data_IF_205004060612
#
_entry.id   IF_205004060612
#
_cell.length_a   1.000
_cell.length_b   1.000
_cell.length_c   1.000
_cell.angle_alpha   90.00
_cell.angle_beta   90.00
_cell.angle_gamma   90.00
#
_symmetry.space_group_name_H-M   'P 1'
#
loop_
_entity.id
_entity.type
_entity.pdbx_description
1 polymer ?
#
# COMPACT_ATOMS: atom_id res chain seq x y z
N UNK A 1 21.79 -8.80 -18.37
CA UNK A 1 21.40 -8.37 -16.27
C UNK A 1 21.26 -6.88 -16.26
N UNK A 2 20.01 -6.43 -15.87
CA UNK A 2 20.15 -5.13 -15.53
C UNK A 2 20.96 -4.22 -14.50
N UNK A 3 21.75 -3.32 -14.63
CA UNK A 3 21.94 -2.52 -13.49
C UNK A 3 21.13 -1.90 -12.56
N UNK A 4 20.72 -2.59 -11.26
CA UNK A 4 20.07 -1.99 -10.45
C UNK A 4 20.50 -1.14 -9.41
N UNK A 5 21.76 -0.90 -9.56
CA UNK A 5 23.18 -0.04 -8.76
C UNK A 5 23.20 1.33 -9.35
N UNK A 6 22.07 2.13 -8.12
CA UNK A 6 22.02 3.50 -8.76
C UNK A 6 22.41 4.17 -7.44
N UNK A 7 23.12 5.84 -8.11
CA UNK A 7 23.62 6.70 -7.08
C UNK A 7 22.48 7.46 -6.69
N UNK A 8 21.21 7.41 -7.54
CA UNK A 8 20.07 8.00 -7.27
C UNK A 8 18.96 7.57 -7.86
N UNK A 9 17.41 7.87 -7.39
CA UNK A 9 16.76 6.96 -8.06
C UNK A 9 16.09 7.09 -9.11
N UNK A 10 15.54 6.26 -10.01
CA UNK A 10 15.68 6.62 -11.69
C UNK A 10 13.87 6.73 -11.54
N UNK A 11 13.63 7.99 -11.85
CA UNK A 11 12.15 9.10 -11.46
C UNK A 11 11.21 8.46 -13.12
N UNK A 12 10.02 7.61 -12.88
CA UNK A 12 9.42 6.91 -13.43
C UNK A 12 7.93 8.32 -13.82
N UNK A 13 6.67 7.49 -14.06
CA UNK A 13 5.45 8.52 -14.36
C UNK A 13 4.83 8.11 -13.44
N UNK A 14 4.00 9.01 -12.64
CA UNK A 14 3.19 8.70 -11.78
C UNK A 14 2.34 9.94 -12.16
N UNK A 15 2.15 10.39 -13.36
CA UNK A 15 1.01 10.68 -14.11
C UNK A 15 0.04 10.00 -14.14
N UNK A 16 -0.82 8.99 -13.65
CA UNK A 16 -1.80 8.50 -13.80
C UNK A 16 -3.45 8.75 -13.14
N UNK A 17 -4.12 8.62 -14.04
CA UNK A 17 -5.95 8.76 -13.82
C UNK A 17 -6.19 7.26 -12.67
N UNK A 18 -6.12 7.42 -11.47
CA UNK A 18 -6.46 5.68 -11.11
C UNK A 18 -7.96 5.58 -11.21
N UNK A 19 -8.66 4.52 -11.44
CA UNK A 19 -9.36 3.78 -11.30
C UNK A 19 -10.52 4.05 -10.21
N UNK A 20 -11.66 4.77 -9.92
CA UNK A 20 -12.12 5.57 -8.70
C UNK A 20 -13.42 5.19 -8.45
N UNK A 21 -13.78 3.97 -9.21
CA UNK A 21 -15.36 3.39 -9.50
C UNK A 21 -16.24 4.26 -11.00
N UNK A 22 -17.69 3.28 -10.55
CA UNK A 22 -18.24 4.44 -11.06
C UNK A 22 -19.35 4.52 -10.59
N UNK A 23 -19.88 6.30 -11.25
CA UNK A 23 -20.88 6.71 -10.60
C UNK A 23 -21.96 5.44 -10.32
N UNK A 24 -23.32 6.00 -9.74
CA UNK A 24 -24.33 5.44 -9.49
C UNK A 24 -25.34 4.78 -10.43
N UNK A 25 -25.62 3.94 -11.28
CA UNK A 25 -26.60 3.94 -12.53
C UNK A 25 -25.88 3.96 -13.67
N UNK A 26 -24.31 4.46 -13.78
CA UNK A 26 -23.85 3.74 -15.16
C UNK A 26 -23.38 2.38 -14.95
N UNK A 27 -22.91 1.94 -16.03
CA UNK A 27 -21.97 0.78 -16.43
C UNK A 27 -20.87 0.41 -15.46
N UNK A 28 -20.22 -0.62 -14.92
CA UNK A 28 -19.06 -0.37 -14.59
C UNK A 28 -18.26 -0.86 -16.24
N UNK A 29 -17.22 0.09 -16.64
CA UNK A 29 -15.95 -0.10 -17.21
C UNK A 29 -14.85 -0.24 -16.54
N UNK A 30 -14.73 -0.50 -15.69
CA UNK A 30 -12.94 -0.26 -14.76
C UNK A 30 -12.75 -1.76 -15.39
N UNK A 31 -11.44 -2.26 -15.52
CA UNK A 31 -11.09 -3.64 -15.09
C UNK A 31 -11.08 -4.17 -13.60
N UNK A 32 -11.02 -5.19 -13.81
CA UNK A 32 -11.10 -5.72 -12.37
C UNK A 32 -9.38 -5.19 -11.34
N UNK A 33 -8.22 -5.17 -11.93
CA UNK A 33 -7.03 -4.43 -11.77
C UNK A 33 -6.58 -3.23 -12.38
N UNK A 34 -6.44 -2.88 -12.53
CA UNK A 34 -5.30 -1.45 -13.03
C UNK A 34 -4.30 -1.49 -12.83
N UNK A 35 -3.44 -1.69 -14.13
CA UNK A 35 -1.70 -1.70 -14.47
C UNK A 35 -1.21 -0.13 -14.26
N UNK A 36 -0.43 0.36 -13.65
CA UNK A 36 0.67 1.35 -14.11
C UNK A 36 2.26 1.41 -14.40
N UNK A 37 2.65 1.30 -15.18
CA UNK A 37 3.88 0.96 -15.18
C UNK A 37 4.41 2.36 -14.55
N UNK A 38 5.05 2.59 -13.51
CA UNK A 38 6.54 3.72 -13.06
C UNK A 38 7.29 3.76 -14.31
N UNK A 39 8.15 2.59 -14.05
CA UNK A 39 9.02 2.30 -14.76
C UNK A 39 8.77 1.05 -15.76
N UNK A 40 10.08 0.56 -16.57
CA UNK A 40 9.87 -1.35 -17.29
C UNK A 40 10.13 -1.92 -16.03
N UNK A 41 10.56 -1.41 -15.03
CA UNK A 41 10.86 -2.68 -13.25
C UNK A 41 9.79 -2.43 -11.92
N UNK A 42 8.92 -1.86 -12.08
CA UNK A 42 8.40 -1.40 -11.17
C UNK A 42 6.80 -0.51 -11.34
N UNK A 43 6.28 -1.69 -11.08
CA UNK A 43 4.33 -1.61 -11.82
C UNK A 43 3.64 -0.91 -10.03
N UNK A 44 2.81 -0.76 -10.49
CA UNK A 44 1.34 -0.24 -9.35
C UNK A 44 0.16 -1.12 -9.92
N UNK A 45 -0.57 -1.21 -9.18
CA UNK A 45 -1.58 -2.35 -9.55
C UNK A 45 -2.45 -1.14 -8.53
N UNK A 46 -3.77 -1.43 -8.96
CA UNK A 46 -4.66 -0.77 -8.32
C UNK A 46 -6.65 -2.11 -8.46
N UNK A 47 -6.81 -2.61 -7.11
CA UNK A 47 -8.20 -3.21 -7.60
C UNK A 47 -9.10 -2.44 -8.13
N UNK A 48 -10.16 -2.85 -8.59
CA UNK A 48 -11.37 -1.66 -8.91
C UNK A 48 -12.27 -1.42 -7.73
N UNK A 49 -13.20 -0.55 -7.40
CA UNK A 49 -14.20 -0.30 -6.32
C UNK A 49 -15.33 -1.22 -6.93
N UNK A 50 -15.24 -1.62 -7.54
CA UNK A 50 -16.44 -2.67 -8.10
C UNK A 50 -15.93 -4.14 -7.73
N UNK A 51 -14.71 -4.74 -7.57
CA UNK A 51 -14.57 -5.76 -6.92
C UNK A 51 -13.99 -5.95 -5.44
N UNK A 52 -13.50 -4.52 -4.76
CA UNK A 52 -13.82 -4.07 -3.17
C UNK A 52 -13.51 -2.71 -3.12
N UNK A 53 -14.60 -2.51 -2.30
CA UNK A 53 -14.50 -0.80 -1.81
C UNK A 53 -13.52 -0.51 -1.49
N UNK A 54 -12.60 -1.38 -0.94
CA UNK A 54 -11.42 -1.32 -0.32
C UNK A 54 -9.82 -0.82 -1.58
N UNK A 55 -10.37 -1.15 -2.59
CA UNK A 55 -9.62 -1.05 -3.52
C UNK A 55 -8.10 -0.51 -3.25
N UNK A 56 -7.56 -2.07 -2.64
CA UNK A 56 -5.82 -1.56 -2.36
C UNK A 56 -5.02 -1.47 -3.66
N UNK A 57 -3.85 -0.52 -3.61
CA UNK A 57 -2.57 -0.67 -4.18
C UNK A 57 -1.85 -1.99 -3.95
N UNK A 58 -1.47 -2.38 -4.73
CA UNK A 58 0.05 -3.63 -5.19
C UNK A 58 0.64 -3.13 -5.77
N UNK A 59 2.17 -3.35 -4.99
CA UNK A 59 3.40 -2.97 -6.14
C UNK A 59 3.92 -4.44 -6.35
N UNK A 60 4.41 -4.55 -8.03
CA UNK A 60 5.15 -5.38 -8.51
C UNK A 60 6.86 -4.38 -8.57
N UNK A 61 7.51 -5.34 -8.45
CA UNK A 61 9.44 -5.12 -8.20
C UNK A 61 10.02 -6.12 -9.23
N UNK A 62 10.65 -5.53 -10.09
CA UNK A 62 11.27 -6.60 -10.97
C UNK A 62 12.56 -6.72 -10.21
N UNK A 63 13.67 -7.93 -9.82
CA UNK A 63 15.21 -7.91 -10.02
C UNK A 63 15.28 -8.69 -10.99
N UNK A 64 16.96 -9.28 -10.70
CA UNK A 64 17.40 -9.88 -12.12
C UNK A 64 17.09 -11.36 -11.65
N UNK A 65 16.96 -11.78 -10.44
CA UNK A 65 17.03 -13.65 -10.21
C UNK A 65 14.93 -13.77 -9.73
N UNK A 66 14.23 -12.37 -9.64
CA UNK A 66 13.01 -12.54 -8.97
C UNK A 66 12.76 -11.07 -8.59
N UNK A 67 10.84 -11.06 -9.08
CA UNK A 67 10.11 -10.35 -8.76
C UNK A 67 9.72 -10.39 -7.07
N UNK A 68 9.31 -9.10 -6.72
CA UNK A 68 8.71 -9.05 -5.67
C UNK A 68 7.08 -8.48 -6.04
N UNK A 69 6.20 -9.26 -5.57
CA UNK A 69 4.53 -9.15 -4.94
C UNK A 69 4.78 -8.42 -3.68
N UNK A 70 3.91 -6.80 -3.70
CA UNK A 70 3.59 -6.76 -2.11
C UNK A 70 2.38 -6.63 -2.25
N UNK A 71 1.74 -7.73 -1.49
CA UNK A 71 0.19 -7.78 -1.26
C UNK A 71 -0.35 -8.13 -2.30
N UNK A 72 -1.77 -9.00 -2.15
CA UNK A 72 -2.30 -9.59 -3.03
C UNK A 72 -3.91 -9.40 -3.32
N UNK A 73 -4.18 -8.38 -2.68
CA UNK A 73 -5.71 -7.47 -2.73
C UNK A 73 -6.68 -8.04 -1.61
N UNK A 74 -7.72 -7.41 -1.94
CA UNK A 74 -9.30 -8.07 -1.35
C UNK A 74 -9.57 -8.50 -1.60
N UNK A 75 -9.66 -9.60 -2.42
CA UNK A 75 -10.60 -10.56 -2.96
C UNK A 75 -9.66 -11.54 -3.39
N UNK A 76 -10.30 -13.10 -3.39
CA UNK A 76 -10.21 -14.48 -3.16
C UNK A 76 -10.08 -15.21 -4.84
N UNK A 77 -10.59 -14.50 -5.59
CA UNK A 77 -10.10 -14.36 -6.98
C UNK A 77 -8.82 -14.44 -7.31
N UNK A 78 -8.56 -14.72 -8.99
CA UNK A 78 -7.33 -15.34 -9.38
C UNK A 78 -7.07 -13.41 -10.48
N UNK A 79 -7.80 -12.57 -10.80
CA UNK A 79 -7.49 -11.32 -11.32
C UNK A 79 -5.70 -10.74 -10.84
N UNK A 80 -5.83 -10.33 -9.61
CA UNK A 80 -4.48 -10.05 -9.36
C UNK A 80 -3.20 -11.03 -9.62
N UNK A 81 -3.63 -12.52 -9.68
CA UNK A 81 -2.67 -13.78 -10.07
C UNK A 81 -2.17 -13.57 -11.72
N UNK A 82 -3.46 -13.22 -12.42
CA UNK A 82 -3.67 -13.41 -13.96
C UNK A 82 -3.00 -12.07 -14.48
N UNK A 83 -3.02 -10.86 -13.63
CA UNK A 83 -2.28 -9.47 -14.28
C UNK A 83 -0.75 -9.75 -13.67
N UNK A 84 -0.55 -9.90 -12.33
CA UNK A 84 1.17 -10.55 -12.46
C UNK A 84 1.80 -11.63 -13.12
N UNK A 85 1.16 -12.65 -13.44
CA UNK A 85 1.86 -13.85 -14.15
C UNK A 85 2.03 -12.96 -15.79
N UNK A 86 1.35 -12.49 -16.34
CA UNK A 86 0.86 -11.43 -17.52
C UNK A 86 2.12 -10.46 -17.69
N UNK A 87 2.44 -9.73 -16.72
CA UNK A 87 3.43 -8.52 -16.26
C UNK A 87 4.65 -9.55 -16.02
N UNK A 88 4.85 -10.18 -15.44
CA UNK A 88 6.00 -11.14 -15.81
C UNK A 88 6.34 -11.99 -16.97
N UNK A 89 5.55 -12.35 -17.71
CA UNK A 89 5.57 -12.87 -18.77
C UNK A 89 6.16 -11.83 -19.78
N UNK A 90 5.52 -10.33 -19.91
CA UNK A 90 5.63 -9.59 -20.42
C UNK A 90 7.23 -9.22 -20.08
N UNK A 91 7.50 -8.79 -18.79
CA UNK A 91 9.05 -8.73 -18.89
C UNK A 91 10.25 -9.78 -18.85
N UNK A 92 9.81 -11.10 -18.96
CA UNK A 92 10.73 -11.79 -19.19
C UNK A 92 11.21 -12.13 -20.66
N UNK A 93 9.96 -12.05 -21.34
CA UNK A 93 9.96 -12.01 -23.22
C UNK A 93 11.42 -10.66 -22.81
N UNK A 94 11.04 -9.26 -22.45
CA UNK A 94 12.17 -8.45 -22.69
C UNK A 94 13.43 -8.50 -21.97
N UNK A 95 13.18 -9.27 -20.92
CA UNK A 95 14.70 -9.66 -20.21
C UNK A 95 14.50 -11.10 -20.28
N UNK A 96 15.30 -11.94 -21.05
CA UNK A 96 15.20 -13.32 -20.78
C UNK A 96 16.08 -14.15 -19.42
N UNK A 97 15.41 -14.36 -18.88
CA UNK A 97 16.11 -15.59 -17.85
C UNK A 97 15.96 -16.88 -17.92
N UNK A 98 16.99 -17.97 -17.61
CA UNK A 98 16.40 -19.30 -17.41
C UNK A 98 16.12 -19.84 -16.30
N UNK A 99 16.14 -18.88 -15.11
CA UNK A 99 15.39 -19.11 -14.22
C UNK A 99 14.86 -17.61 -13.44
N UNK A 100 13.62 -17.81 -12.71
CA UNK A 100 12.86 -16.48 -12.03
C UNK A 100 12.06 -17.00 -11.12
N UNK A 101 12.16 -16.30 -10.27
CA UNK A 101 11.01 -16.43 -8.99
C UNK A 101 10.28 -15.41 -8.89
N UNK A 102 9.32 -15.69 -7.87
CA UNK A 102 8.16 -14.99 -7.36
C UNK A 102 8.55 -14.57 -6.05
N UNK A 103 8.16 -13.67 -5.09
CA UNK A 103 7.99 -13.72 -3.82
C UNK A 103 7.03 -12.90 -3.30
N UNK A 104 6.04 -13.14 -2.86
CA UNK A 104 4.70 -12.55 -2.76
C UNK A 104 5.03 -12.27 -1.09
N UNK A 105 5.30 -10.74 -0.81
CA UNK A 105 5.22 -10.27 0.39
C UNK A 105 4.12 -9.37 1.04
N UNK A 106 3.41 -9.32 2.05
CA UNK A 106 2.78 -8.52 2.29
C UNK A 106 3.06 -7.18 3.42
N UNK A 107 2.05 -6.08 3.01
CA UNK A 107 2.59 -4.96 4.36
C UNK A 107 2.34 -4.79 5.53
N UNK A 108 1.00 -5.81 5.23
CA UNK A 108 0.46 -6.87 7.09
C UNK A 108 -0.26 -7.33 6.76
N UNK A 109 -0.91 -8.25 7.66
CA UNK A 109 -1.82 -9.39 7.38
C UNK A 109 -3.12 -9.30 7.81
N UNK A 110 -3.94 -7.87 7.31
CA UNK A 110 -5.22 -7.38 7.12
C UNK A 110 -5.78 -8.34 5.99
N UNK A 111 -7.16 -8.42 5.66
CA UNK A 111 -7.76 -9.23 4.68
C UNK A 111 -7.77 -8.59 3.07
N UNK A 112 -7.65 -7.36 3.24
CA UNK A 112 -7.49 -6.57 2.15
C UNK A 112 -6.20 -6.36 1.48
N UNK A 113 -5.01 -7.00 2.16
CA UNK A 113 -3.63 -7.23 1.36
C UNK A 113 -3.35 -8.49 1.11
N UNK A 114 -4.17 -9.60 1.90
CA UNK A 114 -3.50 -11.47 1.78
C UNK A 114 -4.86 -12.31 0.77
N UNK A 115 -6.11 -11.68 0.67
CA UNK A 115 -7.17 -12.14 0.59
C UNK A 115 -6.80 -12.93 -0.95
N UNK A 116 -5.67 -12.84 -1.72
CA UNK A 116 -5.52 -13.42 -3.07
C UNK A 116 -4.59 -14.18 -2.85
N UNK A 117 -3.77 -14.39 -1.54
CA UNK A 117 -2.66 -15.89 -1.26
C UNK A 117 -2.77 -17.03 -1.82
N UNK A 118 -3.63 -17.53 -1.56
CA UNK A 118 -4.63 -18.97 -2.48
C UNK A 118 -4.44 -18.71 -3.93
N UNK A 119 -4.54 -18.15 -4.39
CA UNK A 119 -4.55 -18.10 -5.89
C UNK A 119 -3.05 -18.08 -6.36
N UNK A 120 -1.78 -17.68 -5.57
CA UNK A 120 -0.33 -18.26 -5.41
C UNK A 120 0.32 -19.29 -5.30
N UNK A 121 -0.27 -19.94 -4.42
CA UNK A 121 0.03 -21.23 -3.27
C UNK A 121 0.40 -22.27 -4.68
N UNK A 122 0.13 -22.62 -5.90
CA UNK A 122 0.50 -23.43 -6.69
C UNK A 122 1.02 -23.21 -8.05
N UNK A 123 2.06 -21.37 -7.93
CA UNK A 123 2.10 -20.76 -9.29
C UNK A 123 4.57 -21.41 -8.68
N UNK A 124 4.56 -22.05 -9.71
CA UNK A 124 6.03 -22.16 -9.87
C UNK A 124 7.00 -21.20 -9.48
N UNK A 125 7.95 -21.65 -8.90
CA UNK A 125 8.90 -20.91 -8.11
C UNK A 125 8.54 -19.33 -7.64
N UNK A 126 7.22 -19.79 -6.67
CA UNK A 126 6.99 -18.95 -5.74
C UNK A 126 6.83 -18.81 -4.72
N UNK A 127 7.25 -18.00 -3.72
CA UNK A 127 7.23 -18.50 -2.16
C UNK A 127 6.53 -16.75 -1.72
N UNK A 128 5.39 -17.27 -1.40
CA UNK A 128 4.08 -16.93 0.11
C UNK A 128 4.80 -16.68 0.98
N UNK A 129 4.71 -15.26 1.38
CA UNK A 129 5.33 -15.25 2.73
C UNK A 129 4.28 -15.71 3.36
N UNK A 130 4.56 -16.37 4.58
CA UNK A 130 3.52 -15.85 5.70
C UNK A 130 2.86 -14.51 6.73
N UNK A 131 1.99 -13.86 6.80
CA UNK A 131 1.49 -13.02 7.38
C UNK A 131 2.22 -12.62 9.24
N UNK A 132 1.95 -13.67 9.64
CA UNK A 132 2.20 -13.78 10.92
C UNK A 132 3.65 -13.02 11.10
N UNK A 133 3.77 -12.33 12.41
CA UNK A 133 5.19 -11.66 12.46
C UNK A 133 6.50 -12.65 12.86
N UNK A 134 6.15 -13.48 13.19
CA UNK A 134 7.55 -14.57 13.23
C UNK A 134 8.09 -15.13 11.89
N UNK A 135 6.75 -15.42 11.56
CA UNK A 135 7.15 -15.67 9.84
C UNK A 135 7.67 -14.43 8.90
N UNK A 136 7.08 -13.22 9.10
CA UNK A 136 8.17 -12.20 8.62
C UNK A 136 9.20 -12.04 9.18
N UNK A 137 9.49 -12.46 10.55
CA UNK A 137 10.92 -11.96 10.80
C UNK A 137 11.61 -12.92 10.30
N UNK A 138 11.42 -13.77 10.41
CA UNK A 138 12.46 -15.01 9.99
C UNK A 138 12.57 -15.10 8.31
N UNK A 139 11.68 -14.65 7.45
CA UNK A 139 11.82 -14.57 5.96
C UNK A 139 12.86 -13.59 6.00
N UNK A 140 12.38 -12.78 6.43
CA UNK A 140 13.42 -11.65 6.24
C UNK A 140 15.03 -10.95 6.87
N UNK A 141 14.80 -11.96 7.47
CA UNK A 141 15.51 -12.54 8.84
C UNK A 141 15.86 -11.03 9.99
N UNK A 142 15.36 -10.60 10.32
CA UNK A 142 14.60 -9.81 11.40
C UNK A 142 15.47 -10.48 12.76
N UNK A 143 16.58 -9.86 13.62
CA UNK A 143 17.03 -10.58 14.52
C UNK A 143 16.61 -9.73 15.84
N UNK A 144 16.41 -8.20 15.50
CA UNK A 144 16.01 -7.28 16.44
C UNK A 144 14.42 -6.69 15.70
N UNK A 145 13.39 -6.65 16.54
CA UNK A 145 12.19 -6.31 15.86
C UNK A 145 11.64 -5.36 16.98
N UNK A 146 11.25 -4.16 16.29
CA UNK A 146 11.14 -3.50 15.09
C UNK A 146 12.30 -2.58 14.33
N UNK A 147 12.81 -2.56 15.41
CA UNK A 147 14.30 -1.62 15.50
C UNK A 147 15.49 -1.53 14.07
N UNK A 148 15.22 -2.98 13.60
CA UNK A 148 16.16 -3.34 12.76
C UNK A 148 15.92 -2.71 11.20
N UNK A 149 17.08 -2.65 10.21
CA UNK A 149 16.94 -2.64 9.14
C UNK A 149 17.60 -3.74 8.36
N UNK A 150 16.78 -4.60 7.20
CA UNK A 150 17.19 -5.48 6.92
C UNK A 150 17.22 -5.65 5.47
N UNK A 151 17.76 -5.99 4.96
CA UNK A 151 17.94 -5.70 3.24
C UNK A 151 17.19 -7.20 2.54
N UNK A 152 16.30 -7.51 1.35
CA UNK A 152 16.30 -7.62 0.44
C UNK A 152 16.93 -8.12 -0.98
N UNK A 153 17.73 -9.11 -1.49
CA UNK A 153 18.03 -8.81 -2.75
C UNK A 153 17.13 -9.64 -3.92
N UNK A 154 16.72 -8.63 -4.52
CA UNK A 154 16.09 -9.34 -5.84
C UNK A 154 16.91 -9.76 -7.50
N UNK A 155 18.10 -9.72 -6.43
CA UNK A 155 19.20 -10.03 -8.09
C UNK A 155 19.59 -8.78 -8.30
N UNK A 156 20.13 -8.12 -7.51
CA UNK A 156 20.80 -6.70 -7.77
C UNK A 156 20.25 -5.32 -7.51
N UNK A 157 18.68 -5.87 -7.32
CA UNK A 157 18.04 -4.96 -7.07
C UNK A 157 17.43 -5.14 -5.14
N UNK A 158 18.70 -4.52 -4.51
CA UNK A 158 18.33 -4.60 -3.18
C UNK A 158 16.98 -3.99 -2.36
N UNK A 159 16.02 -4.20 -1.60
CA UNK A 159 15.22 -3.49 -0.75
C UNK A 159 15.69 -3.54 0.66
N UNK A 160 15.65 -2.48 1.25
CA UNK A 160 15.64 -2.63 2.62
C UNK A 160 14.48 -2.33 3.53
N UNK A 161 14.29 -3.14 4.38
CA UNK A 161 12.97 -3.19 5.16
C UNK A 161 12.94 -2.64 6.80
N UNK A 162 12.46 -2.33 7.25
CA UNK A 162 12.18 -1.81 8.65
C UNK A 162 10.37 -2.46 9.16
N UNK A 163 10.53 -2.87 10.21
CA UNK A 163 9.28 -3.16 11.15
C UNK A 163 8.28 -1.46 11.35
N UNK A 164 7.28 -1.85 11.31
CA UNK A 164 6.59 -0.30 11.39
C UNK A 164 5.04 -0.48 12.01
N UNK A 165 4.92 -1.56 13.05
CA UNK A 165 4.21 -1.88 13.89
C UNK A 165 3.11 -0.46 14.47
N UNK A 166 1.75 -0.31 15.13
CA UNK A 166 0.79 0.18 15.25
C UNK A 166 -0.27 -0.14 14.25
N UNK A 167 -0.41 -0.41 13.31
CA UNK A 167 -1.23 -0.44 12.46
C UNK A 167 -1.65 -1.63 12.67
N UNK A 168 -1.04 -2.17 12.48
CA UNK A 168 -0.92 -3.83 12.39
C UNK A 168 0.41 -4.22 13.11
N UNK A 169 0.97 -5.35 13.83
CA UNK A 169 1.48 -5.66 14.44
C UNK A 169 2.91 -6.44 13.40
N UNK A 170 2.60 -7.07 12.86
CA UNK A 170 3.43 -7.40 11.38
C UNK A 170 3.90 -6.34 10.48
N UNK A 171 3.38 -5.30 10.73
CA UNK A 171 3.77 -3.77 9.87
C UNK A 171 5.05 -3.75 9.09
N UNK A 172 5.25 -3.75 7.95
CA UNK A 172 6.47 -3.32 7.47
C UNK A 172 6.70 -2.60 6.66
N UNK A 173 7.83 -1.54 6.62
CA UNK A 173 8.09 -0.85 5.34
C UNK A 173 8.70 -0.94 4.64
N UNK A 174 9.16 -0.58 3.19
CA UNK A 174 10.04 -1.28 1.98
C UNK A 174 10.70 -0.13 1.80
N UNK A 175 11.63 0.10 1.96
CA UNK A 175 12.37 0.94 0.93
C UNK A 175 12.79 0.57 -0.30
N UNK A 176 12.91 1.11 -1.43
CA UNK A 176 13.33 0.76 -2.72
C UNK A 176 14.04 1.54 -3.24
N UNK A 177 15.76 1.66 -3.16
CA UNK A 177 16.55 2.94 -3.80
C UNK A 177 16.70 2.85 -5.34
N UNK A 178 15.83 1.93 -6.06
CA UNK A 178 16.27 1.95 -7.39
C UNK A 178 14.66 3.46 -7.70
N UNK A 179 13.95 2.94 -7.27
CA UNK A 179 12.13 3.67 -7.67
C UNK A 179 12.39 5.63 -6.58
N UNK A 180 13.06 4.88 -5.28
CA UNK A 180 13.16 6.14 -4.85
C UNK A 180 11.34 5.46 -3.53
N UNK A 181 10.69 4.89 -3.67
CA UNK A 181 10.01 4.03 -3.49
C UNK A 181 10.07 4.28 -1.21
N UNK A 182 9.36 4.50 -0.44
CA UNK A 182 8.80 4.40 0.71
C UNK A 182 7.53 3.72 0.27
N UNK A 183 7.43 2.30 0.48
CA UNK A 183 6.16 1.15 0.53
C UNK A 183 5.89 1.58 2.31
N UNK A 184 4.86 2.25 2.55
CA UNK A 184 4.20 2.15 4.08
C UNK A 184 3.29 1.23 4.47
N UNK A 185 2.23 0.69 3.15
CA UNK A 185 1.07 0.07 3.94
C UNK A 185 -0.02 1.11 4.25
N UNK A 186 -0.84 0.74 5.20
CA UNK A 186 -1.75 1.07 5.46
C UNK A 186 -1.13 2.10 7.84
N UNK A 187 0.32 2.05 7.16
CA UNK A 187 0.73 3.01 8.52
C UNK A 187 1.17 4.88 8.02
N UNK A 188 0.90 4.75 6.45
CA UNK A 188 1.18 6.16 5.96
C UNK A 188 0.58 6.28 4.40
N UNK A 189 -0.90 6.74 4.43
CA UNK A 189 -1.32 7.11 3.20
C UNK A 189 -2.70 7.96 3.17
N UNK A 190 -3.33 8.31 2.26
CA UNK A 190 -3.96 9.66 1.92
C UNK A 190 -5.33 9.03 2.55
N UNK A 191 -5.86 8.89 3.67
CA UNK A 191 -6.73 8.33 3.81
C UNK A 191 -6.82 8.37 6.09
N UNK A 192 -8.08 6.78 6.18
CA UNK A 192 -7.98 6.82 7.51
C UNK A 192 -7.07 6.06 8.04
N UNK A 193 -5.91 6.71 9.21
CA UNK A 193 -4.94 5.17 9.57
C UNK A 193 -5.85 5.23 11.14
N UNK A 194 -6.12 3.99 10.94
CA UNK A 194 -6.35 3.02 12.16
C UNK A 194 -5.38 2.48 12.89
N UNK A 195 -5.09 2.90 13.81
CA UNK A 195 -4.10 2.60 15.21
C UNK A 195 -4.40 1.91 16.30
N UNK A 196 -4.65 0.68 16.08
CA UNK A 196 -5.23 0.29 17.55
C UNK A 196 -3.98 0.03 18.45
N UNK A 197 -3.01 0.35 18.04
CA UNK A 197 -1.57 0.27 18.74
C UNK A 197 -0.85 1.63 19.04
N UNK A 198 -1.26 2.74 19.69
CA UNK A 198 -1.10 4.12 19.15
C UNK A 198 0.25 4.41 19.70
N UNK A 199 1.13 3.73 20.79
CA UNK A 199 2.50 4.23 21.25
C UNK A 199 3.39 3.48 20.37
N UNK A 200 3.23 1.82 19.67
CA UNK A 200 4.01 1.54 18.44
C UNK A 200 3.81 2.07 17.14
N UNK A 201 2.83 2.65 16.76
CA UNK A 201 2.30 3.51 15.79
C UNK A 201 3.55 4.65 16.00
N UNK A 202 3.57 5.50 17.08
CA UNK A 202 4.60 6.77 17.04
C UNK A 202 5.63 6.84 16.96
N UNK A 203 6.27 5.67 17.47
CA UNK A 203 7.50 5.29 17.66
C UNK A 203 7.88 4.58 15.93
N UNK A 204 6.87 3.80 15.55
CA UNK A 204 7.07 3.63 14.16
C UNK A 204 7.27 4.70 13.60
N UNK A 205 6.59 6.01 13.23
CA UNK A 205 6.44 7.43 12.49
C UNK A 205 7.68 8.10 12.76
N UNK A 206 8.25 7.80 13.75
CA UNK A 206 9.41 8.37 14.28
C UNK A 206 10.59 7.54 13.54
N UNK A 207 11.07 6.15 14.01
CA UNK A 207 12.30 5.56 13.07
C UNK A 207 11.92 5.92 11.63
N UNK A 208 10.60 5.34 11.04
CA UNK A 208 9.85 6.23 9.66
C UNK A 208 11.02 6.94 9.29
N UNK A 209 10.47 8.67 10.33
CA UNK A 209 10.68 9.61 9.42
C UNK A 209 12.64 9.41 9.69
N UNK A 210 12.92 8.99 10.71
CA UNK A 210 14.48 8.74 10.51
C UNK A 210 15.65 7.99 8.93
N UNK A 211 14.52 7.02 9.40
CA UNK A 211 15.34 6.12 8.42
C UNK A 211 14.70 6.76 6.65
N UNK A 212 14.17 7.67 6.50
CA UNK A 212 13.62 8.44 5.23
C UNK A 212 15.00 9.27 5.55
N UNK A 213 15.28 10.49 6.67
CA UNK A 213 15.80 10.96 6.33
C UNK A 213 17.26 10.45 5.64
N UNK A 214 18.14 9.47 5.85
CA UNK A 214 19.30 8.96 5.55
C UNK A 214 19.23 8.35 4.07
N UNK A 215 18.17 8.44 3.60
CA UNK A 215 17.85 8.06 1.89
C UNK A 215 17.21 9.18 1.06
N UNK A 216 17.51 8.70 -0.53
CA UNK A 216 17.17 9.20 -1.62
C UNK A 216 15.46 9.24 -1.51
N UNK A 217 14.29 8.91 -0.78
CA UNK A 217 13.15 8.99 -0.77
C UNK A 217 12.79 9.83 -1.71
N UNK A 218 11.99 9.56 -2.79
CA UNK A 218 11.35 10.16 -3.55
C UNK A 218 9.94 10.77 -3.29
N UNK A 219 8.95 9.16 -2.66
CA UNK A 219 7.94 9.42 -2.70
C UNK A 219 7.58 8.08 -1.70
N UNK A 220 6.71 8.90 -0.46
CA UNK A 220 6.03 7.59 0.34
C UNK A 220 4.98 7.27 -0.40
N UNK A 221 4.39 5.78 -0.23
CA UNK A 221 4.01 5.21 -1.25
C UNK A 221 2.38 3.95 -0.20
N UNK A 222 1.75 4.33 -0.04
CA UNK A 222 0.56 3.76 1.08
C UNK A 222 -0.60 2.90 -0.26
N UNK A 223 -1.33 1.91 0.52
CA UNK A 223 -2.21 0.88 0.01
C UNK A 223 -3.33 1.70 -0.51
N UNK A 224 -3.80 2.65 0.05
CA UNK A 224 -5.12 3.24 0.06
C UNK A 224 -4.99 4.26 -0.26
N UNK A 225 -6.16 5.16 -1.36
CA UNK A 225 -6.52 6.27 -1.04
C UNK A 225 -8.37 6.70 -0.83
N UNK A 226 -8.56 7.44 0.64
CA UNK A 226 -9.78 7.43 1.21
C UNK A 226 -10.34 9.05 1.35
N UNK A 227 -8.97 9.79 1.97
CA UNK A 227 -9.35 11.45 1.23
C UNK A 227 -10.15 11.65 -0.24
N UNK A 228 -10.40 12.91 -0.38
CA UNK A 228 -10.74 13.95 -1.07
C UNK A 228 -9.95 14.85 -1.61
N UNK A 229 -10.06 15.43 -2.40
CA UNK A 229 -9.32 16.66 -2.66
C UNK A 229 -9.25 17.78 -1.58
N UNK A 230 -10.72 17.73 -1.15
CA UNK A 230 -10.87 18.85 -0.59
C UNK A 230 -10.31 18.57 1.16
N UNK A 231 -9.69 19.75 1.53
CA UNK A 231 -8.72 19.23 3.17
C UNK A 231 -9.77 18.94 3.85
N UNK A 232 -9.30 17.70 4.50
CA UNK A 232 -10.00 17.21 6.28
C UNK A 232 -11.33 16.47 5.84
N UNK A 233 -11.47 16.05 4.37
CA UNK A 233 -12.81 15.51 3.67
C UNK A 233 -12.35 14.26 3.26
N UNK A 234 -12.77 13.06 3.63
CA UNK A 234 -12.76 11.58 3.33
C UNK A 234 -14.39 11.23 3.12
N UNK A 235 -14.08 10.01 1.63
CA UNK A 235 -15.17 9.33 1.54
C UNK A 235 -15.23 8.52 2.42
N UNK A 236 -16.98 8.22 2.98
CA UNK A 236 -17.20 7.25 3.76
C UNK A 236 -16.94 5.61 4.03
N UNK A 237 -16.57 4.96 5.10
CA UNK A 237 -16.51 3.61 4.18
C UNK A 237 -17.38 3.26 3.88
N UNK A 238 -17.18 1.98 2.87
CA UNK A 238 -17.66 1.03 1.51
C UNK A 238 -18.04 1.74 0.71
N UNK A 239 -17.64 3.30 0.47
CA UNK A 239 -17.75 3.77 -0.71
C UNK A 239 -17.16 3.33 -1.94
N UNK A 240 -17.76 3.11 -2.81
CA UNK A 240 -17.51 2.57 -4.20
C UNK A 240 -17.30 3.48 -5.13
N UNK A 241 -17.50 4.68 -5.26
CA UNK A 241 -17.10 5.54 -6.21
C UNK A 241 -16.74 6.80 -5.74
N UNK A 242 -15.32 7.28 -5.86
CA UNK A 242 -15.07 8.43 -5.33
C UNK A 242 -13.91 9.28 -6.49
N UNK A 243 -14.70 9.78 -7.41
CA UNK A 243 -14.07 10.83 -8.59
C UNK A 243 -13.45 11.94 -8.27
N UNK A 244 -13.13 12.36 -6.65
CA UNK A 244 -12.19 13.28 -6.53
C UNK A 244 -11.23 13.09 -5.35
N UNK A 245 -10.75 12.23 -5.86
CA UNK A 245 -9.63 11.53 -5.04
C UNK A 245 -7.67 12.20 -5.32
N UNK A 246 -7.33 12.44 -4.10
CA UNK A 246 -5.89 13.06 -4.36
C UNK A 246 -4.82 12.26 -4.84
N UNK A 247 -3.80 12.27 -5.40
CA UNK A 247 -2.75 11.37 -5.21
C UNK A 247 -2.52 10.65 -4.26
N UNK A 248 -2.09 9.35 -4.81
CA UNK A 248 -1.39 8.39 -3.94
C UNK A 248 -0.37 8.31 -2.99
N UNK A 249 0.79 9.09 -3.85
CA UNK A 249 2.00 9.51 -3.41
C UNK A 249 2.17 10.77 -2.24
N UNK A 250 2.31 10.57 -1.25
CA UNK A 250 3.01 11.37 -0.24
C UNK A 250 4.11 11.70 -0.48
N UNK A 251 4.30 12.87 0.48
CA UNK A 251 5.68 13.44 0.51
C UNK A 251 6.61 13.25 1.67
N UNK A 252 7.94 13.40 1.82
CA UNK A 252 8.50 13.25 3.06
C UNK A 252 7.85 14.51 4.19
N UNK A 253 7.52 15.78 3.84
CA UNK A 253 6.89 16.43 4.10
C UNK A 253 5.52 16.22 4.85
N UNK A 254 4.67 15.37 4.08
CA UNK A 254 3.42 14.49 4.57
C UNK A 254 3.95 13.40 5.23
N UNK A 255 4.95 12.71 5.82
CA UNK A 255 4.68 11.80 6.30
C UNK A 255 5.48 12.40 7.58
N UNK A 256 6.13 13.79 7.56
CA UNK A 256 6.76 14.47 9.35
C UNK A 256 5.04 14.81 9.23
N UNK A 257 4.55 15.07 9.09
CA UNK A 257 3.26 15.64 9.12
C UNK A 257 2.22 14.58 9.94
N UNK A 258 2.35 13.96 9.56
CA UNK A 258 1.67 12.19 10.06
C UNK A 258 2.42 12.22 11.50
N UNK A 259 3.64 12.01 11.59
CA UNK A 259 4.37 11.73 13.00
C UNK A 259 4.04 12.87 13.55
N UNK A 260 4.22 13.99 13.63
CA UNK A 260 3.44 15.16 14.41
C UNK A 260 2.42 15.41 14.49
N UNK A 261 1.37 14.81 13.77
CA UNK A 261 0.20 14.91 13.96
C UNK A 261 0.26 13.91 15.38
N UNK A 262 0.59 12.34 15.02
CA UNK A 262 0.14 11.59 15.67
C UNK A 262 0.56 11.80 16.95
N UNK A 263 1.62 12.42 17.34
CA UNK A 263 2.87 12.85 18.61
C UNK A 263 1.55 14.07 19.32
N UNK A 264 1.09 14.57 18.77
CA UNK A 264 -0.02 15.76 18.87
C UNK A 264 -1.43 15.23 19.79
N UNK A 265 -1.43 14.05 19.14
CA UNK A 265 -2.74 13.57 19.52
C UNK A 265 -3.21 12.14 20.27
N UNK A 266 -1.82 11.69 20.62
CA UNK A 266 -1.54 10.40 21.30
C UNK A 266 -1.93 10.76 22.89
N UNK A 267 -1.82 11.71 23.63
CA UNK A 267 -3.29 11.46 25.24
C UNK A 267 -4.39 11.31 24.78
N UNK A 268 -4.59 11.70 23.04
CA UNK A 268 -6.23 12.11 23.00
C UNK A 268 -6.79 11.08 22.27
N UNK A 269 -7.26 9.85 22.86
CA UNK A 269 -8.39 8.61 22.06
C UNK A 269 -9.63 9.14 21.64
N UNK A 270 -9.60 8.89 19.84
CA UNK A 270 -10.53 9.74 19.10
C UNK A 270 -10.17 9.37 17.74
N UNK A 271 -10.86 10.38 17.02
CA UNK A 271 -10.74 10.83 15.22
C UNK A 271 -10.14 12.02 15.18
N UNK A 272 -9.39 12.08 15.23
CA UNK A 272 -8.46 13.40 14.41
C UNK A 272 -8.36 13.58 13.05
N UNK A 273 -9.02 14.80 13.05
CA UNK A 273 -8.90 15.15 11.18
C UNK A 273 -7.65 16.02 11.08
N UNK A 274 -7.05 15.61 10.17
CA UNK A 274 -5.96 16.92 9.27
C UNK A 274 -6.31 16.80 7.44
N UNK A 275 -5.57 17.75 6.91
CA UNK A 275 -5.96 18.01 5.35
C UNK A 275 -5.90 17.25 4.81
N UNK A 276 -4.67 15.72 4.86
CA UNK A 276 -4.20 15.01 3.97
C UNK A 276 -4.73 13.38 4.52
N UNK A 277 -5.12 13.60 5.80
CA UNK A 277 -5.12 12.12 6.25
C UNK A 277 -6.04 12.19 7.94
N UNK A 278 -6.50 11.51 8.21
CA UNK A 278 -7.42 11.46 9.48
C UNK A 278 -6.75 10.06 9.98
N UNK A 279 -6.75 10.15 11.74
CA UNK A 279 -6.11 9.60 12.50
C UNK A 279 -7.13 8.66 13.31
N UNK A 280 -7.29 7.73 13.20
CA UNK A 280 -8.15 7.12 14.41
C UNK A 280 -7.32 5.95 15.36
N UNK A 281 -6.93 7.42 16.61
CA UNK A 281 -6.72 6.96 17.57
C UNK A 281 -7.65 5.67 18.72
N UNK A 282 -7.15 4.72 18.72
CA UNK A 282 -7.76 3.62 19.36
C UNK A 282 -8.94 2.86 18.64
N UNK A 283 -10.12 2.20 19.13
CA UNK A 283 -11.06 1.59 19.21
C UNK A 283 -12.35 2.73 18.49
N UNK A 284 -12.24 3.41 17.48
CA UNK A 284 -13.29 4.21 17.35
C UNK A 284 -14.83 3.74 16.87
N UNK A 285 -15.57 2.61 17.42
CA UNK A 285 -16.70 2.42 17.07
C UNK A 285 -17.73 3.27 16.64
N UNK A 286 -17.86 4.07 17.63
CA UNK A 286 -19.03 5.10 17.27
C UNK A 286 -18.93 6.01 15.59
N UNK A 287 -17.49 5.97 15.64
CA UNK A 287 -17.31 6.81 14.30
C UNK A 287 -17.38 5.73 13.18
N UNK A 288 -17.06 4.92 12.92
CA UNK A 288 -16.92 4.10 11.89
C UNK A 288 -18.51 3.36 11.52
N UNK A 289 -19.08 3.73 12.90
CA UNK A 289 -20.85 3.30 12.53
C UNK A 289 -21.29 4.76 11.81
N UNK A 290 -20.54 5.41 12.48
CA UNK A 290 -20.92 6.64 11.47
C UNK A 290 -20.67 6.85 10.18
N UNK A 291 -19.82 6.60 9.77
CA UNK A 291 -19.19 6.41 8.29
C UNK A 291 -19.98 5.23 7.54
N UNK A 292 -20.35 4.32 8.19
CA UNK A 292 -21.41 3.39 7.18
C UNK A 292 -22.59 3.75 7.28
N UNK A 293 -23.14 4.58 8.04
CA UNK A 293 -24.58 5.34 7.87
C UNK A 293 -24.46 6.11 6.91
N UNK A 294 -23.02 6.66 6.72
CA UNK A 294 -23.13 8.30 6.07
C UNK A 294 -22.93 7.23 4.58
N UNK A 295 -22.39 6.09 4.41
CA UNK A 295 -22.76 5.31 3.13
C UNK A 295 -24.22 5.03 3.03
N UNK A 296 -24.33 3.84 3.64
CA UNK A 296 -26.00 3.89 3.64
C UNK A 296 -26.90 4.61 3.11
N UNK A 297 -26.58 6.11 3.35
CA UNK A 297 -27.69 7.16 2.90
C UNK A 297 -27.61 8.03 1.79
N UNK A 298 -26.17 7.82 1.46
CA UNK A 298 -25.77 7.96 0.16
C UNK A 298 -26.10 7.49 -0.63
N UNK A 299 -26.55 6.13 -0.81
CA UNK A 299 -26.52 4.88 -1.64
C UNK A 299 -27.62 5.43 -1.75
N UNK A 300 -28.98 5.17 -0.51
CA UNK A 300 -30.53 5.81 -0.72
C UNK A 300 -30.66 7.16 -1.73
N UNK A 301 -30.15 8.15 -1.28
CA UNK A 301 -30.68 9.37 -1.80
C UNK A 301 -29.52 9.58 -3.38
N UNK A 302 -28.96 8.48 -3.95
CA UNK A 302 -27.77 8.79 -5.08
C UNK A 302 -27.33 9.55 -5.54
N UNK A 303 -26.32 9.93 -4.17
CA UNK A 303 -25.15 11.15 -3.77
C UNK A 303 -23.72 10.11 -3.38
N UNK A 304 -23.50 9.03 -3.90
CA UNK A 304 -22.49 8.82 -4.22
C UNK A 304 -21.97 9.46 -5.09
N UNK A 305 -20.38 9.73 -4.74
CA UNK A 305 -19.63 10.64 -5.61
C UNK A 305 -20.05 11.96 -5.87
N UNK A 306 -20.68 12.59 -4.49
CA UNK A 306 -20.59 13.74 -4.83
C UNK A 306 -19.28 13.73 -3.60
N UNK A 307 -18.33 14.23 -3.77
CA UNK A 307 -17.08 15.22 -3.10
C UNK A 307 -17.78 15.44 -1.72
N UNK A 308 -16.94 14.69 -0.47
CA UNK A 308 -17.69 15.17 0.63
C UNK A 308 -17.12 16.85 0.90
#
# INVERSE_FOLDING_TARGET
MIDFSVATPVLGDLDVRWIHGTAPGAGNTDPAVQVHAYDPHTYLLRQSKAVSYEAPFIYLLFGNDRAMLLDTGATKDSAVRQTVDGLVTDWLERNPRAEYGLVVAHTHGHGDHVAGDGSFADRPETTVVAREIDAVREFFGFTDWPGQVVTFDLGGRVLELTGIPGHHPASIAIYDPWSGFLLSGDTVYPGRLYVPDFPAFVASLDRLVEFASARAVTHVMGCHIEMSRRPGRDYPIGSVYQPDEPALQMTIAQLRAVRDAARAVEAEPGVHKFDDFIIFNGPCRAAVIRQLARTAWRRITRREGVAP
#
